data_IF_234360879767
#
_entry.id   IF_234360879767
#
_cell.length_a   1.000
_cell.length_b   1.000
_cell.length_c   1.000
_cell.angle_alpha   90.00
_cell.angle_beta   90.00
_cell.angle_gamma   90.00
#
_symmetry.space_group_name_H-M   'P 1'
#
loop_
_entity.id
_entity.type
_entity.pdbx_description
1 polymer ?
2 non-polymer ?
3 non-polymer ?
4 non-polymer ?
5 water ?
#
# COMPACT_ATOMS: atom_id res chain seq x y z
N UNK A 1 18.07 -14.68 -0.59
CA UNK A 1 18.19 -13.26 -0.15
C UNK A 1 16.85 -12.75 0.37
N UNK A 2 16.87 -12.16 1.57
CA UNK A 2 15.67 -11.61 2.19
C UNK A 2 15.86 -10.13 2.54
N UNK A 3 14.95 -9.29 2.04
CA UNK A 3 14.98 -7.86 2.30
C UNK A 3 13.66 -7.39 2.93
N UNK A 4 13.72 -6.34 3.74
CA UNK A 4 12.55 -5.81 4.43
C UNK A 4 12.48 -4.29 4.35
N UNK A 5 11.38 -3.73 4.82
CA UNK A 5 11.19 -2.30 4.75
C UNK A 5 9.87 -1.83 5.33
N UNK A 6 9.62 -0.53 5.18
CA UNK A 6 8.43 0.11 5.72
C UNK A 6 8.02 1.29 4.85
N UNK A 7 6.72 1.43 4.62
CA UNK A 7 6.18 2.47 3.75
C UNK A 7 5.24 3.31 4.59
N UNK A 8 5.69 4.49 5.00
CA UNK A 8 4.84 5.39 5.77
C UNK A 8 4.05 6.26 4.80
N UNK A 9 2.77 5.94 4.63
CA UNK A 9 1.90 6.68 3.72
C UNK A 9 1.44 8.01 4.30
N UNK A 10 1.27 8.07 5.62
CA UNK A 10 0.87 9.30 6.29
C UNK A 10 -0.58 9.69 6.04
N UNK A 11 -0.85 11.00 6.12
CA UNK A 11 -2.20 11.55 5.93
C UNK A 11 -2.68 11.36 4.49
N UNK A 12 -3.99 11.20 4.30
CA UNK A 12 -4.54 10.94 2.97
C UNK A 12 -4.90 12.21 2.19
N UNK A 13 -4.65 13.37 2.81
CA UNK A 13 -4.67 14.64 2.10
C UNK A 13 -3.56 14.66 1.05
N UNK A 14 -2.45 14.00 1.35
CA UNK A 14 -1.33 13.89 0.42
C UNK A 14 -1.46 12.76 -0.58
N UNK A 15 -2.49 11.94 -0.44
CA UNK A 15 -2.73 10.83 -1.36
C UNK A 15 -3.35 11.36 -2.65
N UNK A 16 -3.18 10.61 -3.73
CA UNK A 16 -3.77 10.96 -5.02
C UNK A 16 -5.13 10.29 -5.20
N UNK A 17 -6.07 11.01 -5.80
CA UNK A 17 -7.32 10.40 -6.25
C UNK A 17 -7.00 9.54 -7.46
N UNK A 18 -7.40 8.27 -7.40
CA UNK A 18 -7.26 7.36 -8.53
C UNK A 18 -8.64 6.83 -8.95
N UNK A 19 -8.80 6.45 -10.21
CA UNK A 19 -10.11 5.98 -10.69
C UNK A 19 -10.41 4.59 -10.16
N UNK A 20 -11.65 4.39 -9.70
CA UNK A 20 -12.06 3.12 -9.11
C UNK A 20 -11.94 1.97 -10.11
N UNK A 21 -11.52 0.81 -9.61
CA UNK A 21 -11.51 -0.43 -10.38
C UNK A 21 -12.46 -1.47 -9.78
N UNK A 22 -13.23 -1.05 -8.78
CA UNK A 22 -14.29 -1.84 -8.17
C UNK A 22 -15.58 -1.03 -8.30
N UNK A 23 -16.59 -1.55 -8.99
CA UNK A 23 -17.84 -0.80 -9.21
C UNK A 23 -18.54 -0.31 -7.95
N UNK A 24 -18.43 -1.06 -6.85
CA UNK A 24 -19.04 -0.68 -5.58
C UNK A 24 -18.30 0.37 -4.75
N UNK A 25 -17.13 0.82 -5.20
CA UNK A 25 -16.35 1.84 -4.50
C UNK A 25 -16.26 3.12 -5.31
N UNK A 26 -16.45 4.26 -4.64
CA UNK A 26 -16.20 5.58 -5.23
C UNK A 26 -15.26 6.40 -4.33
N UNK A 27 -14.83 7.56 -4.84
CA UNK A 27 -13.88 8.42 -4.13
C UNK A 27 -12.64 7.65 -3.67
N UNK A 28 -12.17 6.74 -4.52
CA UNK A 28 -11.01 5.91 -4.21
C UNK A 28 -9.76 6.77 -4.27
N UNK A 29 -9.00 6.80 -3.18
CA UNK A 29 -7.69 7.45 -3.15
C UNK A 29 -6.61 6.42 -2.86
N UNK A 30 -5.35 6.83 -2.97
CA UNK A 30 -4.24 5.89 -2.84
C UNK A 30 -2.88 6.60 -2.82
N UNK A 31 -2.04 6.25 -1.84
CA UNK A 31 -0.63 6.63 -1.86
C UNK A 31 0.16 5.47 -2.45
N UNK A 32 0.37 5.51 -3.76
CA UNK A 32 1.16 4.49 -4.44
C UNK A 32 2.65 4.79 -4.29
N UNK A 33 3.45 3.73 -4.26
CA UNK A 33 4.89 3.85 -4.11
C UNK A 33 5.59 2.79 -4.95
N UNK A 34 6.71 3.17 -5.54
CA UNK A 34 7.56 2.25 -6.29
C UNK A 34 8.82 1.99 -5.48
N UNK A 35 8.85 0.84 -4.80
CA UNK A 35 9.99 0.43 -3.98
C UNK A 35 11.02 -0.29 -4.84
N UNK A 36 12.29 0.00 -4.59
CA UNK A 36 13.39 -0.63 -5.31
C UNK A 36 14.30 -1.37 -4.33
N UNK A 37 14.51 -2.66 -4.58
CA UNK A 37 15.31 -3.50 -3.71
C UNK A 37 16.76 -3.02 -3.65
N UNK A 38 17.34 -3.03 -2.45
CA UNK A 38 18.75 -2.68 -2.27
C UNK A 38 19.64 -3.60 -3.11
N UNK A 39 19.50 -4.90 -2.88
CA UNK A 39 20.19 -5.92 -3.68
C UNK A 39 19.18 -6.56 -4.64
N UNK A 40 19.22 -6.18 -5.92
CA UNK A 40 18.25 -6.69 -6.89
C UNK A 40 18.21 -8.21 -6.95
N UNK A 41 17.01 -8.76 -7.02
CA UNK A 41 16.83 -10.16 -7.35
C UNK A 41 16.94 -10.34 -8.86
N UNK A 42 16.90 -11.59 -9.29
CA UNK A 42 16.98 -11.95 -10.71
C UNK A 42 15.64 -12.53 -11.15
N UNK A 43 15.09 -13.42 -10.32
CA UNK A 43 13.69 -13.80 -10.41
C UNK A 43 12.91 -12.97 -9.39
N UNK A 44 11.72 -12.49 -9.75
CA UNK A 44 10.90 -11.70 -8.82
C UNK A 44 10.69 -12.41 -7.49
N UNK A 45 10.96 -11.76 -6.37
CA UNK A 45 10.78 -12.39 -5.06
C UNK A 45 9.30 -12.47 -4.69
N UNK A 46 8.93 -13.40 -3.82
CA UNK A 46 7.61 -13.40 -3.21
C UNK A 46 7.56 -12.27 -2.19
N UNK A 47 6.56 -11.40 -2.28
CA UNK A 47 6.44 -10.26 -1.38
C UNK A 47 5.16 -10.35 -0.54
N UNK A 48 5.29 -10.11 0.76
CA UNK A 48 4.14 -10.02 1.66
C UNK A 48 4.01 -8.61 2.21
N UNK A 49 2.80 -8.07 2.16
CA UNK A 49 2.52 -6.78 2.76
C UNK A 49 1.80 -6.97 4.09
N UNK A 50 2.00 -6.01 4.98
CA UNK A 50 1.47 -6.06 6.33
C UNK A 50 1.21 -4.64 6.81
N UNK A 51 0.01 -4.38 7.29
CA UNK A 51 -0.32 -3.07 7.83
C UNK A 51 0.12 -3.06 9.28
N UNK A 52 1.13 -2.26 9.60
CA UNK A 52 1.66 -2.19 10.96
C UNK A 52 1.37 -0.85 11.63
N UNK A 53 0.63 0.03 10.97
CA UNK A 53 0.21 1.28 11.59
C UNK A 53 -1.12 1.76 11.01
N UNK A 54 -1.95 2.33 11.88
CA UNK A 54 -3.27 2.79 11.49
C UNK A 54 -3.74 3.91 12.41
N UNK A 55 -4.21 4.99 11.80
CA UNK A 55 -4.82 6.10 12.51
C UNK A 55 -6.02 6.51 11.67
N UNK A 56 -7.22 6.12 12.10
CA UNK A 56 -8.42 6.27 11.29
C UNK A 56 -9.55 6.90 12.10
N UNK A 57 -10.26 7.82 11.46
CA UNK A 57 -11.38 8.55 12.06
C UNK A 57 -12.52 7.60 12.43
N UNK A 58 -13.00 7.73 13.66
CA UNK A 58 -13.96 6.80 14.24
C UNK A 58 -15.40 7.06 13.82
N UNK A 59 -15.69 8.28 13.37
CA UNK A 59 -17.04 8.67 12.99
C UNK A 59 -17.45 8.06 11.65
N UNK A 60 -16.46 7.67 10.86
CA UNK A 60 -16.70 7.01 9.57
C UNK A 60 -16.04 5.64 9.53
N UNK A 61 -16.43 4.83 8.55
CA UNK A 61 -15.98 3.44 8.47
C UNK A 61 -14.49 3.30 8.20
N UNK A 62 -13.91 2.25 8.78
CA UNK A 62 -12.55 1.84 8.48
C UNK A 62 -12.54 1.15 7.12
N UNK A 63 -12.09 1.87 6.09
CA UNK A 63 -11.87 1.30 4.77
C UNK A 63 -10.40 1.47 4.40
N UNK A 64 -9.64 0.38 4.46
CA UNK A 64 -8.21 0.39 4.11
C UNK A 64 -7.80 -0.90 3.40
N UNK A 65 -6.88 -0.78 2.44
CA UNK A 65 -6.24 -1.92 1.81
C UNK A 65 -4.73 -1.67 1.81
N UNK A 66 -3.97 -2.75 1.91
CA UNK A 66 -2.55 -2.73 1.62
C UNK A 66 -2.43 -3.50 0.31
N UNK A 67 -2.52 -2.76 -0.79
CA UNK A 67 -2.61 -3.35 -2.12
C UNK A 67 -1.24 -3.62 -2.72
N UNK A 68 -1.02 -4.86 -3.16
CA UNK A 68 0.23 -5.25 -3.81
C UNK A 68 -0.02 -5.45 -5.30
N UNK A 69 0.35 -4.46 -6.10
CA UNK A 69 0.09 -4.47 -7.54
C UNK A 69 0.94 -5.47 -8.31
N UNK A 70 2.25 -5.31 -8.25
CA UNK A 70 3.16 -6.13 -9.04
C UNK A 70 4.52 -6.31 -8.38
N UNK A 71 5.27 -7.30 -8.85
CA UNK A 71 6.61 -7.58 -8.34
C UNK A 71 7.54 -8.00 -9.47
N UNK A 72 8.53 -7.16 -9.74
CA UNK A 72 9.60 -7.46 -10.68
C UNK A 72 10.81 -7.96 -9.90
N UNK A 73 11.87 -8.38 -10.60
CA UNK A 73 13.12 -8.76 -9.93
C UNK A 73 13.80 -7.59 -9.24
N UNK A 74 13.44 -6.39 -9.67
CA UNK A 74 14.13 -5.17 -9.30
C UNK A 74 13.41 -4.38 -8.19
N UNK A 75 12.13 -4.69 -7.95
CA UNK A 75 11.31 -3.93 -7.02
C UNK A 75 9.84 -4.33 -7.03
N UNK A 76 8.96 -3.43 -6.58
CA UNK A 76 7.51 -3.67 -6.59
C UNK A 76 6.68 -2.40 -6.40
N UNK A 77 5.46 -2.41 -6.93
CA UNK A 77 4.50 -1.33 -6.73
C UNK A 77 3.44 -1.78 -5.73
N UNK A 78 3.32 -1.05 -4.62
CA UNK A 78 2.26 -1.27 -3.64
C UNK A 78 1.74 0.07 -3.13
N UNK A 79 0.63 0.05 -2.40
CA UNK A 79 -0.03 1.29 -1.98
C UNK A 79 -0.89 1.16 -0.72
N UNK A 80 -1.06 2.27 -0.01
CA UNK A 80 -2.15 2.41 0.95
C UNK A 80 -3.34 2.90 0.18
N UNK A 81 -4.47 2.23 0.33
CA UNK A 81 -5.64 2.46 -0.50
C UNK A 81 -6.86 2.62 0.39
N UNK A 82 -7.55 3.75 0.28
CA UNK A 82 -8.83 3.94 0.96
C UNK A 82 -9.88 4.50 -0.01
N UNK A 83 -11.13 4.54 0.44
CA UNK A 83 -12.22 5.04 -0.41
C UNK A 83 -13.46 5.52 0.36
N UNK A 84 -14.38 6.14 -0.37
CA UNK A 84 -15.60 6.74 0.18
C UNK A 84 -15.26 7.88 1.16
N UNK A 85 -15.97 7.99 2.28
CA UNK A 85 -15.74 9.08 3.23
C UNK A 85 -14.81 8.71 4.39
N UNK A 86 -14.07 7.62 4.23
CA UNK A 86 -13.06 7.24 5.21
C UNK A 86 -11.98 8.30 5.30
N UNK A 87 -11.54 8.59 6.52
CA UNK A 87 -10.41 9.49 6.74
C UNK A 87 -9.27 8.72 7.40
N UNK A 88 -8.14 8.64 6.72
CA UNK A 88 -6.93 8.03 7.26
C UNK A 88 -5.91 9.12 7.59
N UNK A 89 -5.65 9.30 8.88
CA UNK A 89 -4.60 10.21 9.36
C UNK A 89 -3.21 9.59 9.20
N UNK A 90 -3.13 8.27 9.21
CA UNK A 90 -1.84 7.57 9.20
C UNK A 90 -1.98 6.10 8.81
N UNK A 91 -1.14 5.64 7.88
CA UNK A 91 -1.09 4.22 7.54
C UNK A 91 0.29 3.82 7.08
N UNK A 92 0.92 2.88 7.80
CA UNK A 92 2.22 2.35 7.42
C UNK A 92 2.10 0.87 7.06
N UNK A 93 2.85 0.46 6.04
CA UNK A 93 2.85 -0.91 5.54
C UNK A 93 4.26 -1.45 5.59
N UNK A 94 4.52 -2.38 6.50
CA UNK A 94 5.78 -3.12 6.49
C UNK A 94 5.70 -4.23 5.44
N UNK A 95 6.82 -4.52 4.79
CA UNK A 95 6.88 -5.56 3.77
C UNK A 95 8.13 -6.42 3.89
N UNK A 96 8.07 -7.61 3.29
CA UNK A 96 9.20 -8.53 3.24
C UNK A 96 9.30 -9.15 1.84
N UNK A 97 10.52 -9.51 1.44
CA UNK A 97 10.78 -10.08 0.12
C UNK A 97 11.76 -11.23 0.25
N UNK A 98 11.46 -12.34 -0.42
CA UNK A 98 12.29 -13.54 -0.38
C UNK A 98 12.43 -14.07 -1.81
N UNK A 99 13.61 -14.57 -2.16
CA UNK A 99 13.87 -15.02 -3.53
C UNK A 99 12.92 -16.15 -3.96
N UNK A 100 13.18 -17.37 -3.49
CA UNK A 100 12.44 -18.59 -3.88
C UNK A 100 13.28 -19.84 -3.60
X LIG B 1 6.70 3.17 -10.34
X LIG B 1 6.61 2.72 -11.80
X LIG B 1 6.27 3.89 -12.72
X LIG B 1 4.99 4.57 -12.23
X LIG B 1 5.19 5.01 -10.78
X LIG B 1 3.94 5.69 -10.21
X LIG B 1 7.85 1.01 -13.04
X LIG B 1 8.97 0.03 -12.81
X LIG B 1 7.84 2.10 -12.26
X LIG B 1 6.10 3.45 -14.04
X LIG B 1 4.71 5.67 -13.07
X LIG B 1 5.54 3.90 -9.97
X LIG B 1 2.77 4.94 -10.46
X LIG B 1 7.01 0.80 -13.92
X LIG C 1 -24.17 2.22 2.09
X LIG C 1 -23.59 3.32 1.31
X LIG C 1 -23.77 3.04 -0.18
X LIG C 1 -23.81 1.83 -0.53
X LIG C 1 -22.09 3.43 1.61
X LIG C 1 -21.39 2.34 0.97
X LIG C 1 -23.84 4.03 -0.94
X LIG D 1 -19.62 1.73 2.38
X LIG D 1 -19.98 2.46 1.19
X LIG D 1 -19.16 2.00 -0.02
X LIG D 1 -19.69 2.58 -1.26
X LIG D 1 -19.10 0.47 -0.15
X LIG D 1 -18.07 0.13 -1.08
X LIG D 1 -18.79 -0.18 1.19
X LIG D 1 -17.46 0.16 1.58
X LIG D 1 -19.77 0.31 2.25
X LIG D 1 -19.44 -0.38 3.58
X LIG D 1 -18.77 0.54 4.45
X LIG D 1 -18.94 3.36 -2.04
X LIG D 1 -17.77 3.65 -1.79
X LIG D 1 -19.63 3.89 -3.30
#
# INVERSE_FOLDING_TARGET
>A
RVQSGKINCGDDAGWAKVPSDDPGRDNTRELAKNITFASPYCRPPVVLLSITQLDVEQSQNLRVIARLYSVSPTGFKASCYTWHNTKVYSMSISWISIENY
>B hetero
1 NAG C1 C2 C3 C4 C5 C6 C7 C8 N2 O3 O4 O5 O6 O7
>C hetero
1 SER N CA C O CB OG OXT
>D hetero
1 A2G O5 C1 C2 N2 C3 O3 C4 O4 C5 C6 O6 C7 O7 C8
#
